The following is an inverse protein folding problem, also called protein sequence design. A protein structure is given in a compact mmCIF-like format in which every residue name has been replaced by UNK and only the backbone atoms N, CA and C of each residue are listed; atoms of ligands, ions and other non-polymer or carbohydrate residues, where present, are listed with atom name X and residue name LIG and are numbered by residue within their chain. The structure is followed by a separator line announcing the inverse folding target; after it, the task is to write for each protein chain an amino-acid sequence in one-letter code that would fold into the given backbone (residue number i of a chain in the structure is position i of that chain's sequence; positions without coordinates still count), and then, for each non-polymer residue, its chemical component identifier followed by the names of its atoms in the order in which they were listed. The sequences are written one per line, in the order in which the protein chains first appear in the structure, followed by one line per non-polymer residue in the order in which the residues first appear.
data_IF_105433397655
#
_entry.id   IF_105433397655
#
_cell.length_a   1.000
_cell.length_b   1.000
_cell.length_c   1.000
_cell.angle_alpha   90.00
_cell.angle_beta   90.00
_cell.angle_gamma   90.00
#
_symmetry.space_group_name_H-M   'P 1'
#
loop_
_entity.id
_entity.type
_entity.pdbx_description
1 polymer ?
#
# COMPACT_ATOMS: atom_id res chain seq x y z
N UNK A 1 -28.70 0.42 11.52
CA UNK A 1 -28.27 -1.50 11.26
C UNK A 1 -27.59 -1.64 12.24
N UNK A 2 -26.66 -1.43 12.43
CA UNK A 2 -26.31 -1.87 14.06
C UNK A 2 -26.46 -1.78 15.65
N UNK A 3 -27.04 -0.54 15.62
CA UNK A 3 -28.13 0.57 16.90
C UNK A 3 -29.05 -0.35 16.79
N UNK A 4 -30.23 -0.45 15.38
CA UNK A 4 -31.53 -1.19 15.85
C UNK A 4 -31.39 -2.42 16.06
N UNK A 5 -30.42 -3.27 15.47
CA UNK A 5 -30.52 -4.27 15.85
C UNK A 5 -30.49 -4.77 17.38
N UNK A 6 -29.34 -3.74 18.09
CA UNK A 6 -29.04 -3.91 19.66
C UNK A 6 -30.42 -3.35 20.24
N UNK A 7 -30.84 -2.45 19.64
CA UNK A 7 -31.86 -1.75 20.42
C UNK A 7 -33.26 -3.21 20.74
N UNK A 8 -33.58 -3.53 19.05
CA UNK A 8 -34.30 -4.55 18.90
C UNK A 8 -34.62 -5.66 20.29
N UNK A 9 -33.43 -6.32 20.18
CA UNK A 9 -33.10 -7.04 21.01
C UNK A 9 -33.24 -6.95 22.77
N UNK A 10 -32.22 -5.88 23.14
CA UNK A 10 -32.10 -5.50 24.36
C UNK A 10 -33.25 -4.73 24.84
N UNK A 11 -34.11 -4.30 24.17
CA UNK A 11 -35.29 -3.42 24.62
C UNK A 11 -35.17 -1.66 25.50
N UNK A 12 -33.56 -1.74 25.22
CA UNK A 12 -33.08 -0.23 26.02
C UNK A 12 -33.16 0.85 24.85
N UNK A 13 -33.88 2.12 25.29
CA UNK A 13 -34.21 3.00 24.31
C UNK A 13 -32.42 3.69 23.68
N UNK A 14 -32.88 4.20 22.72
CA UNK A 14 -32.10 5.00 21.90
C UNK A 14 -30.96 5.62 22.06
N UNK A 15 -31.43 6.93 22.99
CA UNK A 15 -30.67 7.57 23.44
C UNK A 15 -29.76 7.16 24.84
N UNK A 16 -30.92 6.32 25.42
CA UNK A 16 -29.86 5.44 26.57
C UNK A 16 -28.58 4.75 26.23
N UNK A 17 -28.97 4.02 24.54
CA UNK A 17 -27.54 3.00 23.92
C UNK A 17 -26.53 4.38 23.55
N UNK A 18 -27.15 5.81 23.20
CA UNK A 18 -26.18 6.13 22.41
C UNK A 18 -25.13 7.08 23.55
N UNK A 19 -26.14 7.28 24.46
CA UNK A 19 -25.43 8.08 25.70
C UNK A 19 -24.04 6.96 26.53
N UNK A 20 -24.86 5.72 26.90
CA UNK A 20 -23.95 4.91 27.90
C UNK A 20 -23.29 3.86 27.10
N UNK A 21 -23.82 3.28 26.04
CA UNK A 21 -23.33 1.71 25.33
C UNK A 21 -22.28 2.33 24.73
N UNK A 22 -22.60 3.34 23.75
CA UNK A 22 -22.24 3.58 22.37
C UNK A 22 -20.90 3.90 22.87
N UNK A 23 -20.05 4.75 23.42
CA UNK A 23 -19.20 4.61 23.82
C UNK A 23 -18.18 3.81 24.28
N UNK A 24 -18.91 2.86 24.94
CA UNK A 24 -18.29 1.60 25.89
C UNK A 24 -18.26 0.59 24.69
N UNK A 25 -19.25 0.50 23.27
CA UNK A 25 -18.82 -0.44 22.47
C UNK A 25 -17.75 0.07 21.46
N UNK A 26 -17.59 1.50 21.52
CA UNK A 26 -16.43 1.70 20.56
C UNK A 26 -14.84 1.41 21.42
N UNK A 27 -15.00 1.64 22.62
CA UNK A 27 -13.93 1.24 23.88
C UNK A 27 -13.83 0.11 23.64
N UNK A 28 -14.72 -0.93 23.78
CA UNK A 28 -14.63 -2.51 23.82
C UNK A 28 -14.03 -3.17 22.56
N UNK A 29 -14.37 -2.56 21.06
CA UNK A 29 -13.54 -2.44 19.87
C UNK A 29 -12.20 -2.82 19.85
N UNK A 30 -11.54 -1.12 20.20
CA UNK A 30 -10.32 -0.88 20.84
C UNK A 30 -9.26 -1.58 21.45
N UNK A 31 -9.52 -1.85 23.01
CA UNK A 31 -8.79 -1.79 23.44
C UNK A 31 -8.76 -3.47 24.27
N UNK A 32 -7.60 -3.96 24.95
CA UNK A 32 -7.45 -4.93 25.65
C UNK A 32 -7.02 -4.28 27.15
N UNK A 33 -6.95 -5.61 27.57
CA UNK A 33 -6.55 -5.81 28.67
C UNK A 33 -5.28 -4.88 29.09
N UNK A 34 -4.36 -4.99 27.93
CA UNK A 34 -2.92 -5.34 28.11
C UNK A 34 -3.02 -3.31 27.75
N UNK A 35 -3.79 -3.16 27.12
CA UNK A 35 -3.66 -1.37 26.49
C UNK A 35 -3.98 -0.77 27.52
N UNK A 36 -4.73 -1.29 28.60
CA UNK A 36 -5.38 -0.25 29.20
C UNK A 36 -4.17 0.18 30.74
N UNK A 37 -2.78 -0.26 30.78
CA UNK A 37 -1.37 0.42 30.71
C UNK A 37 -0.79 1.84 30.20
N UNK A 38 -1.38 1.79 28.48
CA UNK A 38 -1.21 2.97 27.56
C UNK A 38 -1.64 3.77 27.82
N UNK A 39 -3.42 3.48 27.58
CA UNK A 39 -4.24 4.53 28.31
C UNK A 39 -3.77 5.63 29.90
N UNK A 40 -4.03 4.72 30.88
CA UNK A 40 -3.61 5.20 32.04
C UNK A 40 -2.25 6.20 31.97
N UNK A 41 -0.91 5.87 31.65
CA UNK A 41 0.01 6.17 31.27
C UNK A 41 -0.09 7.69 30.60
N UNK A 42 -0.77 7.69 29.38
CA UNK A 42 -1.25 8.74 28.69
C UNK A 42 -2.00 9.75 29.31
N UNK A 43 -3.09 9.12 29.93
CA UNK A 43 -4.33 10.74 30.81
C UNK A 43 -3.30 11.07 32.06
N UNK A 44 -2.38 10.40 32.45
CA UNK A 44 -1.70 10.93 33.48
C UNK A 44 -0.97 12.04 33.33
N UNK A 45 -0.03 11.56 31.81
CA UNK A 45 0.66 12.62 31.26
C UNK A 45 0.22 13.95 30.22
N UNK A 46 -1.10 13.94 30.47
CA UNK A 46 -1.54 14.70 29.88
C UNK A 46 -2.98 15.41 30.88
N UNK A 47 -3.71 15.02 31.90
CA UNK A 47 -4.81 15.90 32.18
C UNK A 47 -5.26 15.30 33.42
N UNK A 48 -4.14 14.69 34.20
CA UNK A 48 -4.27 13.54 35.51
C UNK A 48 -5.53 13.50 36.62
N UNK A 49 -6.04 15.47 36.83
CA UNK A 49 -7.06 16.37 37.48
C UNK A 49 -7.92 15.76 36.91
N UNK A 50 -8.36 15.51 35.66
CA UNK A 50 -9.50 15.79 34.91
C UNK A 50 -10.26 14.24 35.17
N UNK A 51 -9.77 12.81 34.74
CA UNK A 51 -10.53 11.77 35.12
C UNK A 51 -10.77 11.76 36.87
N UNK A 52 -9.94 12.08 37.51
CA UNK A 52 -10.42 12.48 39.03
C UNK A 52 -11.85 12.96 39.18
N UNK A 53 -11.53 14.29 38.86
CA UNK A 53 -13.11 14.98 38.50
C UNK A 53 -14.30 14.53 37.60
N UNK A 54 -13.71 13.74 37.00
CA UNK A 54 -14.94 12.89 36.45
C UNK A 54 -15.39 11.89 37.13
N UNK A 55 -14.64 10.87 37.83
CA UNK A 55 -14.71 10.25 38.74
C UNK A 55 -15.90 10.50 39.95
N UNK A 56 -15.12 11.65 40.54
CA UNK A 56 -15.51 12.46 41.16
C UNK A 56 -17.35 12.83 41.25
N UNK A 57 -17.19 13.49 39.81
CA UNK A 57 -18.36 14.08 39.45
C UNK A 57 -20.11 12.95 39.35
N UNK A 58 -19.22 11.94 39.17
CA UNK A 58 -19.99 10.26 39.23
C UNK A 58 -20.45 9.58 40.57
N UNK A 59 -19.20 10.12 41.55
CA UNK A 59 -19.08 9.73 42.96
C UNK A 59 -20.27 11.08 43.61
N UNK A 60 -21.02 12.13 43.15
CA UNK A 60 -21.69 13.37 43.57
C UNK A 60 -23.19 13.13 43.31
N UNK A 61 -23.19 12.93 42.29
CA UNK A 61 -24.61 11.97 41.58
C UNK A 61 -25.23 10.56 41.99
N UNK A 62 -23.92 10.63 43.17
CA UNK A 62 -24.98 9.16 44.11
C UNK A 62 -25.13 7.72 43.01
N UNK A 63 -25.29 8.04 41.66
CA UNK A 63 -25.29 6.58 40.84
C UNK A 63 -24.40 6.49 40.13
N UNK A 64 -24.50 5.10 40.28
CA UNK A 64 -23.24 4.03 39.60
C UNK A 64 -23.94 3.94 37.84
N UNK A 65 -23.45 4.64 37.12
CA UNK A 65 -23.31 4.00 35.69
C UNK A 65 -24.15 2.24 35.57
N UNK A 66 -24.88 2.52 34.22
CA UNK A 66 -25.12 0.77 34.10
C UNK A 66 -24.25 0.06 33.57
N UNK A 67 -22.98 0.64 32.99
CA UNK A 67 -21.98 -0.03 32.87
C UNK A 67 -21.36 -0.59 33.51
N UNK A 68 -20.60 0.53 34.36
CA UNK A 68 -20.03 -0.27 35.81
C UNK A 68 -20.77 -1.04 36.75
N UNK A 69 -21.78 -0.62 36.83
CA UNK A 69 -23.14 -2.22 37.33
C UNK A 69 -23.00 -3.90 36.55
N UNK A 70 -23.37 -3.56 35.48
CA UNK A 70 -23.09 -4.52 34.36
C UNK A 70 -21.33 -5.13 34.63
N UNK A 71 -20.14 -4.59 34.64
CA UNK A 71 -18.78 -4.99 34.64
C UNK A 71 -18.65 -5.45 36.27
N UNK A 72 -20.03 -5.29 36.93
CA UNK A 72 -19.30 -5.74 38.58
C UNK A 72 -19.34 -4.77 39.65
N UNK A 73 -19.29 -4.02 39.20
CA UNK A 73 -18.82 -3.04 40.05
C UNK A 73 -19.93 -2.54 41.11
N UNK A 74 -20.17 -2.47 42.87
CA UNK A 74 -21.63 -2.34 43.60
C UNK A 74 -21.31 -0.83 43.93
N UNK A 75 -20.11 -0.24 43.54
CA UNK A 75 -19.72 0.83 45.66
C UNK A 75 -18.76 1.39 44.30
N UNK A 76 -19.01 2.61 44.47
CA UNK A 76 -18.15 3.63 44.15
C UNK A 76 -16.36 3.95 44.36
N UNK A 77 -15.95 3.47 45.77
CA UNK A 77 -15.58 3.12 46.31
C UNK A 77 -13.78 1.91 45.66
N UNK A 78 -14.58 1.42 44.84
CA UNK A 78 -13.88 0.78 44.33
C UNK A 78 -13.07 0.69 43.40
N UNK A 79 -12.99 2.61 42.90
CA UNK A 79 -12.92 3.17 41.35
C UNK A 79 -11.51 3.61 42.13
N UNK A 80 -10.59 2.85 42.40
CA UNK A 80 -8.93 3.73 42.66
C UNK A 80 -8.21 3.71 42.03
N UNK A 81 -8.15 2.64 41.36
CA UNK A 81 -7.32 2.45 40.09
C UNK A 81 -7.92 2.65 39.16
N UNK A 82 -7.58 3.18 37.98
CA UNK A 82 -8.00 3.44 36.34
C UNK A 82 -7.54 2.64 35.67
N UNK A 83 -6.24 2.08 36.17
CA UNK A 83 -6.07 0.59 35.17
C UNK A 83 -6.58 -0.42 35.53
N UNK A 84 -6.98 -0.82 36.69
CA UNK A 84 -8.21 -2.18 37.64
C UNK A 84 -9.52 -1.63 36.99
N UNK A 85 -9.77 -0.61 36.99
CA UNK A 85 -11.29 0.02 36.27
C UNK A 85 -10.98 -0.67 34.87
N UNK A 86 -10.58 0.23 33.77
CA UNK A 86 -9.67 -0.72 32.59
C UNK A 86 -9.99 -2.02 32.43
N UNK A 87 -8.99 -2.69 33.50
CA UNK A 87 -8.83 -4.05 32.78
C UNK A 87 -9.94 -4.74 33.42
N UNK A 88 -10.85 -4.45 34.56
CA UNK A 88 -12.17 -4.84 34.57
C UNK A 88 -13.11 -5.31 33.69
N UNK A 89 -13.71 -3.78 33.31
CA UNK A 89 -14.39 -3.34 32.12
C UNK A 89 -14.01 -4.23 30.51
N UNK A 90 -12.60 -3.85 30.64
CA UNK A 90 -12.42 -4.94 29.17
C UNK A 90 -12.12 -6.56 29.36
N UNK A 91 -12.52 -7.09 30.91
CA UNK A 91 -12.24 -8.66 30.71
C UNK A 91 -14.13 -8.85 31.11
N UNK A 92 -14.55 -8.15 31.81
CA UNK A 92 -15.90 -8.67 31.91
C UNK A 92 -17.23 -7.94 31.74
N UNK A 93 -17.34 -6.78 30.99
CA UNK A 93 -17.85 -6.26 30.14
C UNK A 93 -18.03 -6.03 28.83
N UNK A 94 -16.60 -6.05 27.91
CA UNK A 94 -16.17 -6.56 26.71
C UNK A 94 -17.19 -8.14 26.16
N UNK A 95 -16.53 -9.17 27.02
CA UNK A 95 -17.15 -10.16 26.45
C UNK A 95 -18.50 -10.20 26.29
N UNK A 96 -19.18 -9.72 27.24
CA UNK A 96 -20.68 -9.63 27.33
C UNK A 96 -21.39 -8.85 26.31
N UNK A 97 -20.95 -8.23 26.25
CA UNK A 97 -21.29 -6.96 24.58
C UNK A 97 -21.23 -7.92 23.57
N UNK A 98 -20.42 -8.54 23.17
CA UNK A 98 -19.69 -8.90 21.90
C UNK A 98 -19.53 -10.54 22.12
N UNK A 99 -20.34 -11.48 21.28
CA UNK A 99 -20.30 -12.91 21.61
C UNK A 99 -18.78 -13.52 20.80
N UNK A 100 -18.46 -12.70 20.01
CA UNK A 100 -17.15 -13.27 18.94
C UNK A 100 -15.92 -12.51 19.71
N UNK A 101 -16.11 -11.91 21.06
CA UNK A 101 -14.68 -10.83 21.54
C UNK A 101 -13.45 -11.68 21.31
N UNK A 102 -13.21 -13.11 21.39
CA UNK A 102 -12.24 -13.80 21.29
C UNK A 102 -11.29 -13.52 19.61
N UNK A 103 -12.19 -13.71 18.85
CA UNK A 103 -12.03 -14.06 17.61
C UNK A 103 -11.64 -11.84 17.54
N UNK A 104 -12.31 -11.57 17.42
CA UNK A 104 -12.41 -9.83 17.52
C UNK A 104 -10.41 -9.60 18.15
N UNK A 105 -10.28 -9.63 19.01
CA UNK A 105 -9.26 -10.04 19.70
C UNK A 105 -7.57 -10.99 18.97
N UNK A 106 -8.23 -11.88 18.73
CA UNK A 106 -7.11 -12.47 17.60
C UNK A 106 -7.03 -12.16 16.34
N UNK A 107 -8.01 -11.19 15.71
CA UNK A 107 -7.92 -10.69 14.53
C UNK A 107 -6.96 -9.06 14.85
N UNK A 108 -7.40 -8.74 16.02
CA UNK A 108 -6.31 -7.51 16.23
C UNK A 108 -4.76 -7.55 16.49
N UNK A 109 -4.92 -9.05 17.15
CA UNK A 109 -3.51 -9.26 17.74
C UNK A 109 -2.84 -9.68 15.93
N UNK A 110 -3.57 -10.60 14.70
CA UNK A 110 -2.68 -10.93 14.02
C UNK A 110 -2.75 -9.70 13.23
N UNK A 111 -3.23 -8.01 13.11
CA UNK A 111 -3.28 -6.82 12.62
C UNK A 111 -2.10 -5.96 12.74
N UNK A 112 -1.95 -6.34 14.59
CA UNK A 112 -0.87 -5.55 15.69
C UNK A 112 0.36 -6.05 15.97
N UNK A 113 0.56 -7.51 15.55
CA UNK A 113 1.31 -8.34 15.61
C UNK A 113 2.00 -8.74 17.24
N UNK A 114 3.17 -9.22 18.02
CA UNK A 114 3.31 -9.38 19.13
C UNK A 114 3.86 -8.35 19.50
N UNK A 115 2.78 -8.35 21.30
CA UNK A 115 3.05 -7.40 21.91
C UNK A 115 4.16 -7.07 23.08
N UNK A 116 5.14 -6.38 23.19
CA UNK A 116 6.04 -6.25 23.77
C UNK A 116 5.72 -5.41 25.22
N UNK A 117 6.10 -6.12 26.28
CA UNK A 117 5.49 -5.03 27.70
C UNK A 117 7.15 -4.51 28.40
N UNK A 118 6.96 -2.81 28.21
CA UNK A 118 8.19 -2.07 28.58
C UNK A 118 7.57 -2.03 29.80
N UNK A 119 8.15 -2.00 30.79
CA UNK A 119 7.87 -1.15 31.94
C UNK A 119 8.67 0.55 31.95
N UNK A 120 8.19 1.51 32.54
CA UNK A 120 8.23 3.14 32.71
C UNK A 120 7.82 3.81 34.18
N UNK A 121 8.51 4.19 34.84
CA UNK A 121 7.64 4.51 35.71
C UNK A 121 7.31 4.09 36.86
N UNK A 122 7.43 2.69 36.65
CA UNK A 122 6.84 1.52 37.04
C UNK A 122 5.12 1.40 36.68
N UNK A 123 4.97 1.99 35.54
CA UNK A 123 3.70 1.37 34.88
C UNK A 123 4.09 0.43 33.86
N UNK A 124 3.55 -0.89 33.47
CA UNK A 124 3.46 -1.55 31.88
C UNK A 124 2.65 -0.88 31.15
N UNK A 125 3.74 -0.70 30.31
CA UNK A 125 2.66 -0.33 28.42
C UNK A 125 3.32 -1.63 27.84
N UNK A 126 2.16 -1.55 26.65
CA UNK A 126 2.50 -2.42 25.73
C UNK A 126 2.67 -1.92 24.33
N UNK A 127 3.68 -2.27 23.85
CA UNK A 127 4.44 -2.09 22.37
C UNK A 127 3.98 -3.05 21.29
N UNK A 128 3.09 -2.98 20.22
CA UNK A 128 2.93 -3.87 19.56
C UNK A 128 4.00 -3.51 17.88
N UNK A 129 4.22 -4.52 17.32
CA UNK A 129 5.12 -4.63 16.42
C UNK A 129 5.01 -3.74 15.61
N UNK A 130 3.73 -3.82 14.75
CA UNK A 130 3.00 -3.16 13.52
C UNK A 130 3.63 -1.68 14.45
N UNK A 131 3.18 -1.24 15.52
CA UNK A 131 3.40 0.03 15.46
C UNK A 131 4.72 0.91 15.59
N UNK A 132 5.80 -0.62 15.73
CA UNK A 132 6.99 -0.14 15.84
C UNK A 132 7.56 0.14 14.51
N UNK A 133 6.88 -1.01 13.50
CA UNK A 133 7.17 -0.21 12.30
C UNK A 133 7.03 1.26 11.66
N UNK A 134 5.89 1.67 12.32
CA UNK A 134 5.11 2.89 11.70
C UNK A 134 5.61 4.13 12.60
N UNK A 135 6.35 3.76 13.71
CA UNK A 135 6.48 4.96 14.66
C UNK A 135 7.97 5.07 15.23
N UNK A 136 8.79 3.56 14.69
CA UNK A 136 10.34 3.46 14.77
C UNK A 136 11.40 4.29 14.57
N UNK A 137 12.67 4.56 14.43
CA UNK A 137 13.84 5.44 14.28
C UNK A 137 13.99 5.25 12.66
N UNK A 138 13.41 3.68 11.77
CA UNK A 138 13.56 3.56 10.55
C UNK A 138 12.03 3.68 10.11
N UNK A 139 11.23 4.18 10.71
CA UNK A 139 9.63 3.40 10.30
C UNK A 139 9.19 4.10 8.71
N UNK A 140 8.20 3.54 8.30
CA UNK A 140 8.03 3.80 7.11
C UNK A 140 7.45 5.45 6.98
N UNK A 141 6.92 6.23 8.26
CA UNK A 141 6.67 7.71 8.65
C UNK A 141 7.66 8.33 8.26
N UNK A 142 8.82 7.93 8.42
CA UNK A 142 10.53 8.85 8.55
C UNK A 142 10.69 9.27 7.09
N UNK A 143 10.74 10.70 7.26
CA UNK A 143 11.61 10.43 5.81
C UNK A 143 13.03 9.75 5.18
N UNK A 144 13.63 9.60 5.68
CA UNK A 144 14.49 8.40 5.30
C UNK A 144 14.10 7.38 4.80
N UNK A 145 13.10 6.71 4.90
CA UNK A 145 12.59 5.42 4.60
C UNK A 145 11.60 5.80 3.32
N UNK A 146 11.24 7.34 3.29
CA UNK A 146 10.21 7.42 2.15
C UNK A 146 11.05 7.90 1.08
N UNK A 147 12.29 8.32 1.17
CA UNK A 147 13.40 8.87 0.21
C UNK A 147 14.01 7.74 -0.46
N UNK A 148 14.17 6.77 0.32
CA UNK A 148 14.69 5.25 -0.06
C UNK A 148 13.49 4.70 -0.64
N UNK A 149 12.30 4.60 -0.18
CA UNK A 149 11.47 3.97 -1.33
C UNK A 149 11.36 4.96 -2.52
N UNK A 150 11.34 6.09 -2.57
CA UNK A 150 11.24 7.13 -3.88
C UNK A 150 12.26 6.53 -5.07
N UNK A 151 13.83 6.65 -4.27
CA UNK A 151 14.87 5.77 -5.06
C UNK A 151 14.66 4.90 -5.30
N UNK A 152 13.93 3.54 -4.64
CA UNK A 152 14.20 2.43 -5.50
C UNK A 152 13.16 2.21 -6.58
N UNK A 153 11.40 2.83 -6.30
CA UNK A 153 10.75 3.06 -7.28
C UNK A 153 11.00 3.53 -8.55
N UNK A 154 12.09 4.55 -8.56
CA UNK A 154 12.67 5.48 -9.48
C UNK A 154 13.80 4.47 -10.30
N UNK A 155 14.39 3.78 -9.47
CA UNK A 155 15.36 3.04 -10.00
C UNK A 155 14.32 1.87 -10.84
N UNK A 156 13.19 1.40 -10.12
CA UNK A 156 12.47 0.51 -11.10
C UNK A 156 12.17 0.83 -12.08
N UNK A 157 11.62 2.18 -12.34
CA UNK A 157 11.17 2.47 -13.38
C UNK A 157 12.09 3.07 -14.45
N UNK A 158 13.36 3.35 -13.66
CA UNK A 158 14.43 3.51 -14.97
C UNK A 158 15.12 2.11 -15.50
N UNK A 159 14.73 0.95 -14.89
CA UNK A 159 15.05 0.10 -15.29
C UNK A 159 14.33 -0.57 -16.64
N UNK A 160 13.02 0.37 -16.57
CA UNK A 160 12.00 -0.77 -17.52
C UNK A 160 11.85 0.32 -19.00
N UNK A 161 12.51 1.75 -18.61
CA UNK A 161 12.68 2.48 -20.08
C UNK A 161 13.22 1.69 -21.13
N UNK A 162 14.58 1.19 -21.04
CA UNK A 162 14.62 0.92 -22.07
C UNK A 162 14.06 -0.75 -23.35
N UNK A 163 13.08 -1.09 -22.19
CA UNK A 163 12.46 -1.83 -22.91
C UNK A 163 11.15 -1.12 -23.57
N UNK A 164 10.92 -0.32 -22.82
CA UNK A 164 9.46 0.87 -23.32
C UNK A 164 10.04 1.24 -24.43
N UNK A 165 11.41 1.89 -24.91
CA UNK A 165 12.11 2.41 -26.07
C UNK A 165 11.71 1.82 -27.01
N UNK A 166 11.77 0.57 -26.70
CA UNK A 166 12.20 -0.68 -27.81
C UNK A 166 10.78 -0.88 -28.60
N UNK A 167 10.14 -1.44 -27.17
CA UNK A 167 8.58 -1.06 -27.90
C UNK A 167 7.52 0.05 -28.65
N UNK A 168 8.45 1.24 -28.30
CA UNK A 168 8.07 2.30 -29.17
C UNK A 168 8.47 2.69 -30.50
N UNK A 169 9.70 1.96 -30.41
CA UNK A 169 10.52 1.79 -31.88
C UNK A 169 9.70 0.64 -32.84
N UNK A 170 9.63 -0.22 -32.08
CA UNK A 170 8.75 -1.35 -33.04
C UNK A 170 7.29 -0.84 -33.48
N UNK A 171 6.63 0.01 -32.72
CA UNK A 171 5.25 0.55 -32.82
C UNK A 171 5.83 1.80 -34.23
N UNK A 172 6.60 2.43 -33.90
CA UNK A 172 6.70 3.18 -35.23
C UNK A 172 7.19 2.79 -36.35
N UNK A 173 7.99 1.54 -36.22
CA UNK A 173 8.48 1.04 -37.89
C UNK A 173 6.59 0.01 -38.10
N UNK A 174 5.84 -0.50 -37.22
CA UNK A 174 4.55 -0.78 -37.65
C UNK A 174 3.96 0.46 -38.41
N UNK A 175 3.85 1.31 -37.81
CA UNK A 175 3.05 2.61 -38.52
C UNK A 175 3.44 3.41 -39.67
N UNK A 176 4.85 3.22 -40.17
CA UNK A 176 5.53 3.80 -40.87
C UNK A 176 5.81 2.94 -42.22
N UNK A 177 5.58 1.25 -42.19
CA UNK A 177 5.92 0.25 -42.68
C UNK A 177 5.42 0.73 -44.41
N UNK A 178 5.89 1.31 -45.30
CA UNK A 178 4.58 1.26 -46.37
C UNK A 178 4.19 0.23 -47.36
N UNK A 179 2.90 0.26 -47.19
CA UNK A 179 2.19 -0.90 -47.51
C UNK A 179 2.23 -1.21 -49.21
N UNK A 180 2.74 -2.14 -49.66
CA UNK A 180 2.87 -2.27 -51.43
C UNK A 180 1.46 -2.82 -51.22
N UNK A 181 0.96 -2.37 -52.48
CA UNK A 181 -0.96 -2.68 -52.65
C UNK A 181 -0.83 -3.69 -53.96
N UNK A 182 0.44 -4.14 -54.64
CA UNK A 182 0.80 -4.56 -55.75
C UNK A 182 2.06 -5.55 -55.44
N UNK A 183 1.92 -6.96 -54.85
CA UNK A 183 3.37 -7.81 -55.13
C UNK A 183 2.69 -8.94 -56.54
N UNK A 184 2.25 -8.15 -57.75
CA UNK A 184 2.34 -9.24 -57.85
C UNK A 184 3.07 -9.98 -59.04
N UNK A 185 4.60 -9.01 -58.93
CA UNK A 185 5.61 -9.85 -59.38
C UNK A 185 6.86 -10.10 -58.09
N UNK A 186 6.23 -10.35 -56.90
CA UNK A 186 7.15 -10.84 -55.92
C UNK A 186 7.74 -12.57 -56.30
N UNK A 187 8.88 -12.20 -57.36
CA UNK A 187 9.68 -13.37 -57.25
C UNK A 187 10.89 -12.95 -56.47
N UNK A 188 11.09 -14.27 -56.44
CA UNK A 188 12.62 -14.12 -55.35
C UNK A 188 13.30 -14.34 -56.04
N UNK A 189 14.05 -12.74 -55.90
CA UNK A 189 14.48 -12.21 -56.57
C UNK A 189 16.17 -13.47 -56.06
N UNK A 190 17.05 -14.08 -56.78
CA UNK A 190 17.73 -14.75 -56.33
C UNK A 190 19.10 -13.87 -55.73
N UNK A 191 19.11 -14.06 -54.06
CA UNK A 191 19.83 -13.49 -53.75
C UNK A 191 21.26 -13.99 -54.50
N UNK A 192 22.35 -13.25 -55.07
CA UNK A 192 23.53 -13.42 -55.31
C UNK A 192 24.23 -13.05 -53.89
N UNK A 193 24.62 -14.22 -53.51
CA UNK A 193 25.59 -14.23 -52.75
C UNK A 193 26.62 -12.76 -52.04
N UNK A 194 26.61 -12.09 -52.30
CA UNK A 194 27.25 -11.03 -51.70
C UNK A 194 26.68 -11.18 -49.76
N UNK A 195 27.57 -11.68 -49.19
CA UNK A 195 27.47 -12.31 -47.76
C UNK A 195 26.83 -11.69 -46.58
N UNK A 196 26.93 -9.92 -47.54
CA UNK A 196 26.99 -9.41 -46.34
C UNK A 196 25.83 -8.12 -45.89
N UNK A 197 25.07 -8.23 -46.47
CA UNK A 197 23.87 -7.19 -46.10
C UNK A 197 22.41 -7.65 -46.70
N UNK A 198 21.39 -8.22 -45.68
CA UNK A 198 20.31 -8.42 -46.00
C UNK A 198 19.65 -7.53 -45.99
N UNK A 199 18.83 -6.48 -46.88
CA UNK A 199 18.56 -5.34 -46.77
C UNK A 199 16.75 -5.83 -46.86
N UNK A 200 15.80 -5.61 -45.87
CA UNK A 200 14.38 -6.09 -46.40
C UNK A 200 13.89 -5.11 -47.06
N UNK A 201 13.68 -5.49 -48.32
CA UNK A 201 12.66 -3.80 -48.68
C UNK A 201 11.29 -3.85 -48.81
N UNK A 202 10.65 -4.86 -48.11
CA UNK A 202 8.72 -4.83 -48.16
C UNK A 202 8.70 -5.76 -47.09
N UNK A 203 7.50 -5.85 -46.70
CA UNK A 203 6.73 -6.79 -46.33
C UNK A 203 5.23 -7.29 -47.37
N UNK A 204 5.41 -8.38 -47.62
CA UNK A 204 4.06 -8.75 -48.43
C UNK A 204 2.66 -9.00 -48.18
N UNK A 205 1.79 -8.34 -48.84
CA UNK A 205 0.61 -8.27 -48.55
C UNK A 205 0.03 -7.86 -46.97
N UNK A 206 -0.41 -6.09 -46.88
CA UNK A 206 -0.96 -5.29 -45.55
C UNK A 206 -1.88 -6.06 -44.91
N UNK A 207 -2.58 -6.82 -44.86
CA UNK A 207 -3.81 -7.62 -44.36
C UNK A 207 -3.46 -7.90 -42.96
N UNK A 208 -2.99 -9.45 -43.69
CA UNK A 208 -2.66 -10.76 -42.27
C UNK A 208 -1.87 -10.18 -41.33
N UNK A 209 -0.73 -9.99 -41.94
CA UNK A 209 0.85 -10.19 -41.27
C UNK A 209 0.85 -8.30 -40.39
N UNK A 210 -0.25 -7.38 -40.71
CA UNK A 210 -0.24 -6.40 -39.58
C UNK A 210 -1.15 -6.82 -38.75
N UNK A 211 -1.87 -7.50 -38.86
CA UNK A 211 -3.47 -7.74 -37.97
C UNK A 211 -2.90 -8.83 -37.11
N UNK A 212 -1.88 -9.81 -37.20
CA UNK A 212 -1.19 -10.70 -36.25
C UNK A 212 -0.31 -9.89 -35.43
N UNK A 213 0.95 -8.88 -36.41
CA UNK A 213 1.89 -8.41 -35.78
C UNK A 213 1.72 -7.58 -34.98
N UNK A 214 0.22 -6.71 -35.19
CA UNK A 214 -0.10 -5.69 -34.23
C UNK A 214 -0.93 -6.34 -33.11
N UNK A 215 -1.32 -7.39 -33.23
CA UNK A 215 -1.97 -7.88 -31.87
C UNK A 215 -0.72 -8.68 -31.08
N UNK A 216 0.07 -9.00 -31.49
CA UNK A 216 1.67 -9.32 -30.37
C UNK A 216 1.60 -8.33 -30.10
N UNK A 217 2.30 -7.05 -30.86
CA UNK A 217 2.70 -5.82 -30.26
C UNK A 217 1.80 -5.33 -28.78
N UNK A 218 0.86 -5.68 -29.03
CA UNK A 218 -0.25 -4.98 -28.37
C UNK A 218 -0.34 -5.62 -27.14
N UNK A 219 -0.28 -7.04 -27.14
CA UNK A 219 -0.13 -7.81 -26.23
C UNK A 219 1.05 -7.69 -25.74
N UNK A 220 2.03 -7.22 -26.12
CA UNK A 220 3.36 -7.46 -25.35
C UNK A 220 3.54 -6.27 -24.96
N UNK A 221 3.37 -5.02 -25.12
CA UNK A 221 2.78 -3.47 -24.60
C UNK A 221 2.04 -3.47 -23.50
N UNK A 222 0.97 -4.41 -23.20
CA UNK A 222 0.12 -4.43 -22.45
C UNK A 222 0.39 -5.09 -21.30
N UNK A 223 1.38 -6.69 -21.64
CA UNK A 223 1.99 -7.14 -20.50
C UNK A 223 3.51 -6.14 -19.72
N UNK A 224 4.53 -5.68 -20.52
CA UNK A 224 4.85 -4.51 -20.13
C UNK A 224 4.17 -3.47 -19.28
N UNK A 225 3.22 -2.98 -19.60
CA UNK A 225 2.26 -2.08 -18.63
C UNK A 225 1.89 -2.86 -17.56
N UNK A 226 1.30 -4.13 -17.54
CA UNK A 226 1.44 -4.38 -15.94
C UNK A 226 2.39 -4.88 -15.37
N UNK A 227 3.50 -5.34 -15.59
CA UNK A 227 4.69 -5.48 -15.24
C UNK A 227 5.08 -4.29 -14.59
N UNK A 228 4.93 -2.83 -15.15
CA UNK A 228 5.20 -1.73 -14.28
C UNK A 228 4.59 -1.43 -13.14
N UNK A 229 3.54 -1.81 -13.24
CA UNK A 229 2.04 -0.80 -12.73
C UNK A 229 1.99 -1.81 -11.03
N UNK A 230 2.49 -3.60 -11.66
CA UNK A 230 2.42 -4.68 -10.54
C UNK A 230 3.98 -4.38 -9.75
N UNK A 231 4.64 -4.36 -10.42
CA UNK A 231 6.29 -3.61 -10.03
C UNK A 231 6.30 -2.70 -9.16
N UNK A 232 5.49 -1.40 -9.44
CA UNK A 232 5.63 -0.13 -8.62
C UNK A 232 4.72 -0.50 -7.43
N UNK A 233 3.59 -1.07 -7.56
CA UNK A 233 2.57 -1.56 -6.05
C UNK A 233 3.72 -2.33 -5.73
N UNK A 234 3.96 -3.82 -5.89
CA UNK A 234 4.50 -4.74 -4.79
C UNK A 234 6.11 -3.82 -4.19
N UNK A 235 6.47 -2.27 -4.50
CA UNK A 235 7.44 -2.31 -4.03
C UNK A 235 7.15 -1.20 -2.62
N UNK A 236 5.98 -0.78 -3.11
CA UNK A 236 4.81 0.08 -2.55
C UNK A 236 4.17 -0.40 -1.11
N UNK A 237 3.75 -1.81 -1.22
CA UNK A 237 3.48 -2.21 -0.26
C UNK A 237 4.19 -2.67 1.23
N UNK A 238 5.60 -3.40 0.61
CA UNK A 238 6.56 -3.69 1.70
C UNK A 238 7.15 -2.59 2.78
N UNK A 239 7.06 -2.87 4.19
CA UNK A 239 6.99 -1.94 5.00
C UNK A 239 8.37 -2.24 6.19
N UNK A 240 9.34 -2.94 5.59
CA UNK A 240 11.14 -3.16 5.73
C UNK A 240 11.86 -2.56 4.73
N UNK A 241 12.61 -1.94 4.78
CA UNK A 241 14.14 -1.97 3.93
C UNK A 241 14.52 -2.59 3.46
N UNK A 242 14.83 -4.08 4.63
CA UNK A 242 15.75 -5.48 4.09
C UNK A 242 14.72 -5.99 2.85
N UNK A 243 13.07 -5.92 3.56
CA UNK A 243 12.52 -6.67 2.03
C UNK A 243 12.31 -5.54 1.13
N UNK A 244 12.65 -4.64 1.22
CA UNK A 244 12.32 -3.77 -0.02
C UNK A 244 13.51 -3.63 -1.06
N UNK A 245 14.63 -4.06 -0.36
CA UNK A 245 16.03 -4.10 -1.30
C UNK A 245 15.97 -5.78 -2.01
N UNK A 246 15.11 -7.01 -1.38
CA UNK A 246 15.25 -8.25 -1.76
C UNK A 246 13.98 -7.82 -2.72
N UNK A 247 12.87 -7.28 -2.28
CA UNK A 247 11.78 -7.14 -3.64
C UNK A 247 12.14 -6.26 -4.51
N UNK A 248 13.82 -5.52 -4.75
CA UNK A 248 13.74 -4.88 -6.20
C UNK A 248 14.51 -5.56 -6.66
N UNK A 249 15.43 -6.33 -6.08
CA UNK A 249 16.29 -7.60 -6.85
C UNK A 249 15.78 -8.46 -7.55
N UNK A 250 14.66 -8.66 -6.95
CA UNK A 250 13.46 -9.91 -7.52
C UNK A 250 12.59 -9.36 -8.69
N UNK A 251 12.90 -8.02 -8.62
CA UNK A 251 12.05 -7.04 -10.07
C UNK A 251 13.23 -7.15 -10.83
N UNK A 252 14.20 -6.71 -10.38
CA UNK A 252 15.41 -6.39 -12.01
C UNK A 252 15.54 -8.02 -12.20
N UNK A 253 15.58 -9.08 -11.40
CA UNK A 253 15.68 -10.32 -12.12
C UNK A 253 14.65 -10.63 -12.90
N UNK A 254 13.23 -10.42 -12.70
CA UNK A 254 12.13 -10.72 -13.30
C UNK A 254 12.16 -10.11 -14.64
N UNK A 255 12.66 -8.64 -14.87
CA UNK A 255 13.08 -7.95 -15.66
C UNK A 255 13.99 -8.55 -17.18
N UNK A 256 15.07 -9.12 -16.53
CA UNK A 256 16.38 -9.59 -16.99
C UNK A 256 15.85 -11.22 -17.24
N UNK A 257 15.34 -11.94 -16.84
CA UNK A 257 14.74 -13.16 -17.32
C UNK A 257 13.77 -13.43 -18.49
N UNK A 258 13.55 -12.63 -19.04
CA UNK A 258 12.73 -12.77 -20.12
C UNK A 258 13.98 -12.29 -21.37
N UNK A 259 15.20 -11.60 -21.07
CA UNK A 259 15.90 -11.56 -22.27
C UNK A 259 16.63 -13.03 -22.05
N UNK A 260 17.13 -13.82 -21.35
CA UNK A 260 17.47 -15.15 -21.11
C UNK A 260 16.39 -16.26 -21.45
N UNK A 261 15.14 -15.87 -21.67
CA UNK A 261 14.27 -16.89 -22.13
C UNK A 261 14.65 -16.41 -23.62
N UNK A 262 14.66 -15.52 -24.06
CA UNK A 262 14.16 -14.92 -25.13
C UNK A 262 15.84 -15.43 -25.88
N UNK A 263 16.86 -15.47 -25.44
CA UNK A 263 18.42 -15.91 -25.61
C UNK A 263 17.97 -17.75 -25.78
N UNK A 264 17.53 -18.10 -24.86
CA UNK A 264 17.62 -19.76 -24.14
C UNK A 264 16.89 -20.31 -25.95
N UNK A 265 15.22 -20.14 -25.51
CA UNK A 265 14.22 -20.59 -26.36
C UNK A 265 14.11 -19.93 -27.91
N UNK A 266 14.64 -18.88 -27.83
CA UNK A 266 14.69 -18.34 -29.48
C UNK A 266 15.56 -19.59 -30.35
N UNK A 267 14.79 -19.84 -31.37
CA UNK A 267 15.17 -20.58 -32.46
C UNK A 267 16.68 -20.37 -33.05
N UNK A 268 17.76 -20.49 -33.05
CA UNK A 268 19.34 -20.54 -33.38
C UNK A 268 18.75 -19.70 -34.51
N UNK A 269 18.00 -19.18 -35.95
CA UNK A 269 18.29 -18.94 -37.18
C UNK A 269 17.74 -17.58 -36.52
N UNK A 270 17.12 -17.28 -35.72
CA UNK A 270 16.60 -15.91 -35.43
C UNK A 270 17.40 -15.34 -34.44
N UNK A 271 17.87 -16.17 -33.62
CA UNK A 271 18.91 -15.20 -32.46
C UNK A 271 20.25 -14.52 -34.02
N UNK A 272 20.86 -15.29 -35.21
CA UNK A 272 21.73 -14.95 -36.17
C UNK A 272 21.19 -13.79 -36.99
N UNK A 273 19.88 -13.68 -36.93
CA UNK A 273 19.19 -12.81 -37.55
C UNK A 273 18.99 -11.61 -36.95
N UNK A 274 18.53 -11.52 -35.50
CA UNK A 274 19.06 -10.51 -34.65
C UNK A 274 20.33 -9.96 -34.36
N UNK A 275 21.25 -10.91 -34.12
CA UNK A 275 22.37 -10.65 -33.64
C UNK A 275 23.08 -9.36 -35.35
N UNK A 276 22.79 -10.57 -36.30
CA UNK A 276 23.44 -9.63 -37.57
C UNK A 276 22.71 -8.22 -37.55
N UNK A 277 21.00 -7.98 -37.16
CA UNK A 277 20.43 -6.73 -37.22
C UNK A 277 21.15 -5.61 -36.73
N UNK A 278 21.53 -6.45 -35.12
CA UNK A 278 22.12 -5.45 -34.33
C UNK A 278 23.21 -4.86 -34.61
N UNK A 279 24.20 -5.55 -35.71
CA UNK A 279 25.90 -5.15 -36.17
C UNK A 279 25.28 -4.21 -37.87
N UNK A 280 24.57 -4.61 -38.46
CA UNK A 280 24.25 -3.68 -39.52
C UNK A 280 23.19 -2.58 -39.24
N UNK A 281 23.05 -2.22 -38.12
CA UNK A 281 22.59 -0.51 -37.71
C UNK A 281 23.54 0.04 -38.45
N UNK A 282 23.69 0.04 -39.43
CA UNK A 282 24.84 1.43 -40.60
C UNK A 282 23.84 2.75 -40.11
N UNK A 283 24.52 3.86 -39.97
CA UNK A 283 23.77 5.04 -39.02
C UNK A 283 22.72 5.77 -40.31
N UNK A 284 22.96 5.13 -41.38
CA UNK A 284 22.62 5.84 -43.00
C UNK A 284 21.13 5.44 -42.73
N UNK A 285 20.69 4.33 -42.14
CA UNK A 285 19.00 3.82 -42.42
C UNK A 285 18.21 5.00 -41.29
N UNK A 286 18.79 5.45 -40.46
CA UNK A 286 18.09 6.51 -39.31
C UNK A 286 18.25 8.09 -40.40
N UNK A 287 19.00 8.27 -41.44
CA UNK A 287 19.11 9.33 -42.39
C UNK A 287 17.51 9.85 -42.84
N UNK A 288 17.09 8.68 -43.05
CA UNK A 288 15.33 9.17 -43.81
C UNK A 288 14.44 9.69 -42.20
N UNK A 289 14.92 9.69 -41.48
CA UNK A 289 14.04 10.20 -40.13
C UNK A 289 14.99 11.61 -39.90
N UNK A 290 16.26 12.22 -40.31
CA UNK A 290 16.62 13.10 -40.82
C UNK A 290 15.89 14.77 -40.77
N UNK A 291 15.19 14.37 -41.81
CA UNK A 291 14.06 15.11 -41.83
C UNK A 291 12.82 15.51 -40.87
N UNK A 292 12.83 14.55 -40.34
CA UNK A 292 11.70 14.75 -38.95
C UNK A 292 12.43 14.27 -37.67
N UNK A 293 14.03 14.40 -37.75
CA UNK A 293 14.19 13.63 -36.43
C UNK A 293 14.40 13.87 -34.98
N UNK A 294 13.53 15.26 -34.88
CA UNK A 294 12.74 15.45 -33.84
C UNK A 294 12.17 14.38 -32.98
N UNK A 295 11.09 13.61 -33.91
CA UNK A 295 9.87 12.72 -33.16
C UNK A 295 10.79 11.90 -32.78
N UNK A 296 11.65 10.68 -32.87
CA UNK A 296 11.84 9.53 -31.92
C UNK A 296 12.07 9.64 -30.67
N UNK A 297 13.45 10.30 -30.41
CA UNK A 297 14.00 11.19 -29.16
C UNK A 297 12.77 12.18 -28.51
N UNK A 298 12.08 12.92 -28.98
CA UNK A 298 10.70 13.55 -28.55
C UNK A 298 9.76 12.63 -27.52
N UNK A 299 9.35 11.46 -28.47
CA UNK A 299 8.46 10.48 -28.07
C UNK A 299 9.03 9.94 -27.12
N UNK A 300 10.10 8.79 -27.10
CA UNK A 300 10.98 8.19 -26.19
C UNK A 300 10.51 9.04 -24.60
N UNK A 301 11.29 10.96 -24.60
CA UNK A 301 11.02 11.49 -23.75
C UNK A 301 9.93 11.52 -23.32
N UNK A 302 8.91 11.69 -23.93
CA UNK A 302 7.25 12.03 -23.65
C UNK A 302 6.90 10.67 -22.57
N UNK A 303 6.98 9.54 -23.26
CA UNK A 303 6.71 8.22 -22.51
C UNK A 303 7.85 8.08 -21.37
N UNK A 304 8.85 8.17 -21.55
CA UNK A 304 9.92 8.24 -20.25
C UNK A 304 9.16 9.06 -19.20
N UNK A 305 9.05 10.29 -18.88
CA UNK A 305 8.07 11.73 -18.41
C UNK A 305 6.74 10.74 -18.26
N UNK A 306 6.16 10.45 -19.20
CA UNK A 306 4.51 9.74 -18.73
C UNK A 306 4.80 8.63 -17.51
N UNK A 307 5.88 7.63 -17.62
CA UNK A 307 6.18 6.65 -16.76
C UNK A 307 6.84 7.35 -15.27
N UNK A 308 7.38 8.07 -15.57
CA UNK A 308 7.81 9.13 -14.53
C UNK A 308 6.64 9.50 -13.04
N UNK A 309 6.00 10.26 -14.45
CA UNK A 309 4.77 10.91 -14.31
C UNK A 309 3.99 10.21 -13.13
N UNK A 310 3.20 8.84 -14.23
CA UNK A 310 2.67 7.71 -12.95
C UNK A 310 3.55 7.11 -12.18
N UNK A 311 4.74 6.85 -11.85
CA UNK A 311 4.91 6.52 -10.86
C UNK A 311 5.68 7.42 -9.72
N UNK A 312 5.67 8.76 -9.96
CA UNK A 312 5.54 10.24 -8.99
C UNK A 312 4.28 10.14 -8.17
N UNK A 313 3.02 10.15 -9.33
CA UNK A 313 1.67 10.02 -8.79
C UNK A 313 1.20 8.91 -7.77
N UNK A 314 1.91 7.77 -8.38
CA UNK A 314 1.33 6.39 -7.30
C UNK A 314 2.43 6.73 -5.76
N UNK A 315 3.34 6.83 -6.27
CA UNK A 315 4.27 7.51 -4.44
C UNK A 315 3.71 8.42 -4.12
N UNK A 316 3.48 9.52 -4.20
CA UNK A 316 2.96 10.45 -3.78
C UNK A 316 1.19 10.19 -3.00
N UNK A 317 0.60 9.13 -3.71
CA UNK A 317 -1.67 8.71 -3.31
C UNK A 317 -0.51 7.38 -2.05
N UNK A 318 0.36 6.50 -2.30
CA UNK A 318 0.77 5.74 -1.56
C UNK A 318 1.46 6.69 -0.37
N UNK A 319 2.63 7.46 0.01
CA UNK A 319 2.25 8.12 1.31
C UNK A 319 1.33 8.83 1.95
N UNK A 320 0.41 9.12 1.04
CA UNK A 320 -1.42 9.97 1.91
C UNK A 320 -1.64 8.52 2.56
N UNK A 321 -1.91 6.99 1.61
CA UNK A 321 -2.60 5.88 2.35
C UNK A 321 -1.39 5.15 3.57
N UNK A 322 -0.09 5.34 3.00
CA UNK A 322 0.70 4.77 4.27
C UNK A 322 0.61 5.42 5.40
N UNK A 323 0.33 6.96 5.47
CA UNK A 323 0.27 8.15 6.49
C UNK A 323 -1.13 8.14 7.80
N UNK A 324 -2.22 7.57 6.60
CA UNK A 324 -3.65 7.40 7.12
C UNK A 324 -3.46 5.93 7.97
N UNK A 325 -3.15 4.62 7.18
CA UNK A 325 -2.80 3.46 8.14
C UNK A 325 -2.12 3.35 8.71
N UNK A 326 -1.20 4.16 9.37
CA UNK A 326 -0.31 4.15 9.83
C UNK A 326 -1.20 4.89 11.81
N UNK A 327 -1.76 6.36 10.85
CA UNK A 327 -2.59 6.62 11.90
C UNK A 327 -3.52 5.66 12.71
N UNK A 328 -3.98 5.15 12.04
CA UNK A 328 -5.32 3.80 12.22
C UNK A 328 -4.76 2.50 13.26
N UNK A 329 -3.56 2.04 12.27
CA UNK A 329 -2.80 0.91 13.16
C UNK A 329 -2.63 1.62 14.91
N UNK A 330 -1.63 2.97 14.60
CA UNK A 330 -1.39 3.73 15.88
C UNK A 330 -2.68 3.69 16.95
N UNK A 331 -4.00 4.09 16.40
CA UNK A 331 -4.69 4.09 17.21
C UNK A 331 -5.12 2.77 17.24
N UNK A 332 -5.29 1.65 16.34
CA UNK A 332 -6.04 0.06 17.12
C UNK A 332 -5.12 -0.58 18.02
N UNK A 333 -3.70 -0.25 18.06
CA UNK A 333 -3.02 -1.25 18.50
C UNK A 333 -2.29 -0.50 19.46
N UNK A 334 -2.09 0.80 19.88
CA UNK A 334 -1.70 1.70 20.89
C UNK A 334 -2.55 2.56 21.79
N UNK A 335 -3.62 2.53 21.47
CA UNK A 335 -4.91 4.03 21.36
C UNK A 335 -3.64 5.31 21.73
N UNK A 336 -3.21 5.02 20.52
CA UNK A 336 -2.35 6.76 20.07
C UNK A 336 -2.99 7.16 19.03
N UNK A 337 -2.29 8.63 19.38
CA UNK A 337 -2.89 9.77 18.05
C UNK A 337 -4.08 10.55 18.64
N UNK A 338 -3.80 11.48 17.54
CA UNK A 338 -4.78 12.99 18.10
C UNK A 338 -6.41 12.67 17.11
N UNK A 339 -6.67 12.09 16.22
CA UNK A 339 -7.82 11.39 15.61
C UNK A 339 -8.32 10.32 16.55
N UNK A 340 -7.65 9.62 17.46
CA UNK A 340 -7.68 7.71 17.41
C UNK A 340 -9.18 8.23 18.20
N UNK A 341 -10.23 7.72 17.95
CA UNK A 341 -11.67 7.43 18.63
C UNK A 341 -11.36 7.17 20.30
N UNK A 342 -10.42 6.02 20.82
CA UNK A 342 -10.30 5.65 21.89
C UNK A 342 -9.68 6.48 22.52
N UNK A 343 -8.79 7.51 22.12
CA UNK A 343 -8.20 8.83 22.84
C UNK A 343 -9.24 10.31 23.00
N UNK A 344 -10.51 10.08 21.88
CA UNK A 344 -10.86 11.08 22.06
C UNK A 344 -12.00 10.99 23.31
N UNK A 345 -12.59 9.42 23.13
CA UNK A 345 -14.04 8.88 23.95
C UNK A 345 -13.39 9.12 25.37
N UNK A 346 -12.06 9.07 25.53
CA UNK A 346 -11.46 8.89 27.36
C UNK A 346 -11.23 10.66 27.07
N UNK A 347 -10.66 11.35 26.44
CA UNK A 347 -10.88 12.73 26.40
C UNK A 347 -12.16 13.35 26.71
N UNK A 348 -13.35 13.71 26.36
CA UNK A 348 -14.47 13.93 26.10
C UNK A 348 -15.65 13.42 27.11
N UNK A 349 -15.09 11.92 27.86
CA UNK A 349 -15.72 11.71 29.00
C UNK A 349 -15.43 12.69 30.03
N UNK A 350 -14.19 12.88 29.95
CA UNK A 350 -13.53 13.55 31.18
C UNK A 350 -13.79 15.03 31.38
N UNK A 351 -14.11 15.57 29.40
CA UNK A 351 -13.57 17.25 29.32
C UNK A 351 -15.17 17.63 29.59
N UNK A 352 -16.04 16.72 29.35
CA UNK A 352 -17.76 17.61 29.09
C UNK A 352 -18.18 18.18 30.90
N UNK A 353 -17.60 17.96 32.04
CA UNK A 353 -18.10 18.35 33.18
C UNK A 353 -17.28 19.41 33.51
N UNK A 354 -16.24 20.15 33.22
CA UNK A 354 -15.40 21.46 33.51
C UNK A 354 -15.46 22.92 32.94
N UNK A 355 -16.76 22.78 32.47
CA UNK A 355 -17.01 24.49 31.46
C UNK A 355 -18.51 24.71 32.06
N UNK A 356 -19.10 24.45 32.93
CA UNK A 356 -20.50 24.87 33.59
C UNK A 356 -20.49 25.99 34.76
#
# INVERSE_FOLDING_TARGET
LQGECLQLLTGIPRYFYEREIGHMMNMCMLLDVDLCGNLVHRHYAKQGDELKSWIASMLEEGTLPLFLKLSGFTQVGQLHDARSLCETIVRRFCPRLFWNFDSWNAQRLDACGQGSKEKRDGQSFVKYEASELYNGRLAVRTAAFQIFLFWIVLLWALAVVPEFVQLVAWWELLVHLPCTDSCQNCEPRDLSSSEEDLILRSLPSCGRLNMGTFAILLLNTLLHCAIFVIGVMYLLIVRNIQDLVLNSLALTFLVTIDDLLFAACGRTSSKKLLDRKLRSSDPHVWDLSSRTGLSCITRGRVLCGMMLLVAGISFALQIRAVQERGDELQCMCEAKGGTCFAALALSHAVGQNGEE
#
